data_IF_066391470574
#
_entry.id   IF_066391470574
#
_cell.length_a   1.000
_cell.length_b   1.000
_cell.length_c   1.000
_cell.angle_alpha   90.00
_cell.angle_beta   90.00
_cell.angle_gamma   90.00
#
_symmetry.space_group_name_H-M   'P 1'
#
loop_
_entity.id
_entity.type
_entity.pdbx_description
1 polymer ?
#
# COMPACT_ATOMS: atom_id res chain seq x y z
N UNK A 1 -35.70 -33.31 -1.60
CA UNK A 1 -35.11 -32.85 -2.75
C UNK A 1 -33.94 -32.08 -3.13
N UNK A 2 -32.91 -32.47 -3.61
CA UNK A 2 -31.70 -31.45 -4.04
C UNK A 2 -32.41 -30.48 -5.52
N UNK A 3 -31.47 -29.35 -4.88
CA UNK A 3 -31.33 -28.55 -6.18
C UNK A 3 -30.12 -27.42 -5.68
N UNK A 4 -29.03 -28.00 -5.95
CA UNK A 4 -27.41 -27.00 -6.36
C UNK A 4 -27.98 -26.31 -7.51
N UNK A 5 -27.21 -25.47 -7.77
CA UNK A 5 -27.07 -24.56 -9.11
C UNK A 5 -25.72 -24.34 -8.99
N UNK A 6 -24.66 -24.97 -9.70
CA UNK A 6 -23.53 -23.82 -10.09
C UNK A 6 -23.48 -22.88 -10.95
N UNK A 7 -22.99 -22.07 -10.79
CA UNK A 7 -22.43 -20.70 -11.56
C UNK A 7 -21.17 -20.75 -12.15
N UNK A 8 -20.55 -21.50 -13.11
CA UNK A 8 -19.32 -21.40 -14.38
C UNK A 8 -19.50 -19.98 -14.70
N UNK A 9 -17.70 -19.10 -14.55
CA UNK A 9 -17.81 -18.29 -15.11
C UNK A 9 -16.47 -18.55 -16.26
N UNK A 10 -17.23 -18.71 -17.45
CA UNK A 10 -16.25 -18.74 -18.64
C UNK A 10 -15.27 -17.36 -19.20
N UNK A 11 -14.35 -17.29 -18.52
CA UNK A 11 -13.45 -16.44 -19.58
C UNK A 11 -13.26 -15.72 -20.65
N UNK A 12 -13.48 -15.07 -21.21
CA UNK A 12 -13.18 -14.47 -22.99
C UNK A 12 -12.37 -13.21 -22.85
N UNK A 13 -11.39 -13.69 -23.55
CA UNK A 13 -10.94 -12.23 -23.98
C UNK A 13 -10.79 -12.27 -25.36
N UNK A 14 -11.08 -10.59 -25.91
CA UNK A 14 -11.20 -9.92 -26.89
C UNK A 14 -10.64 -8.74 -26.67
N UNK A 15 -9.45 -8.45 -27.73
CA UNK A 15 -8.62 -7.38 -27.67
C UNK A 15 -9.15 -7.52 -29.51
N UNK A 16 -9.71 -6.04 -29.87
CA UNK A 16 -9.71 -5.32 -30.91
C UNK A 16 -9.30 -4.25 -31.28
N UNK A 17 -7.66 -3.86 -31.67
CA UNK A 17 -7.10 -2.51 -32.02
C UNK A 17 -7.23 -2.12 -33.39
N UNK A 18 -8.00 -1.17 -33.66
CA UNK A 18 -8.03 -0.52 -34.63
C UNK A 18 -7.00 0.57 -34.58
N UNK A 19 -6.32 0.38 -36.20
CA UNK A 19 -5.19 2.12 -36.62
C UNK A 19 -5.61 2.86 -36.62
N UNK A 20 -4.81 3.82 -36.65
CA UNK A 20 -4.70 5.28 -37.30
C UNK A 20 -3.27 5.06 -37.62
N UNK A 21 -3.13 5.11 -39.45
CA UNK A 21 -1.70 5.36 -39.99
C UNK A 21 -1.20 7.32 -39.59
N UNK A 22 -0.55 7.25 -39.41
CA UNK A 22 0.59 9.06 -39.97
C UNK A 22 2.02 8.79 -40.24
N UNK A 23 2.33 8.63 -41.22
CA UNK A 23 3.53 8.39 -41.87
C UNK A 23 4.19 9.50 -42.10
N UNK A 24 5.46 9.85 -41.97
CA UNK A 24 6.52 10.98 -42.66
C UNK A 24 8.01 10.72 -42.16
N UNK A 25 8.57 10.01 -43.13
CA UNK A 25 9.70 10.64 -44.02
C UNK A 25 11.60 10.32 -42.87
N UNK A 26 12.48 10.12 -43.37
CA UNK A 26 13.82 10.13 -42.73
C UNK A 26 14.93 8.83 -42.57
N UNK A 27 15.88 8.80 -43.44
CA UNK A 27 16.71 8.10 -43.63
C UNK A 27 17.89 7.04 -43.09
N UNK A 28 18.39 6.12 -42.80
CA UNK A 28 19.55 5.33 -43.26
C UNK A 28 20.13 4.53 -42.34
N UNK A 29 21.45 3.80 -43.13
CA UNK A 29 21.71 2.39 -43.23
C UNK A 29 21.05 1.20 -42.92
N UNK A 30 21.31 -0.23 -43.24
CA UNK A 30 22.79 -0.30 -44.34
C UNK A 30 23.01 -1.19 -43.28
N UNK A 31 22.69 -2.80 -44.36
CA UNK A 31 23.32 -4.14 -43.91
C UNK A 31 22.82 -5.57 -44.94
N UNK A 32 23.54 -5.77 -45.75
CA UNK A 32 22.94 -6.73 -46.22
C UNK A 32 22.82 -8.25 -45.89
N UNK A 33 21.94 -9.06 -45.62
CA UNK A 33 22.77 -10.03 -46.75
C UNK A 33 21.45 -11.23 -46.74
N UNK A 34 20.70 -12.09 -48.16
CA UNK A 34 19.95 -13.06 -48.49
C UNK A 34 19.07 -13.50 -48.19
N UNK A 35 17.93 -13.54 -49.14
CA UNK A 35 17.24 -14.52 -50.03
C UNK A 35 16.76 -15.79 -49.45
N UNK A 36 15.46 -15.99 -49.03
CA UNK A 36 14.25 -17.25 -49.10
C UNK A 36 14.47 -17.93 -50.12
N UNK A 37 12.95 -19.24 -50.19
CA UNK A 37 11.74 -19.07 -49.63
C UNK A 37 12.04 -21.17 -49.41
N UNK A 38 10.60 -21.69 -48.99
CA UNK A 38 9.47 -21.53 -49.06
C UNK A 38 8.61 -23.22 -48.53
N UNK A 39 7.61 -22.28 -48.16
CA UNK A 39 6.56 -23.71 -48.11
C UNK A 39 6.49 -24.68 -48.52
N UNK A 40 5.34 -25.64 -47.65
CA UNK A 40 4.21 -26.36 -47.55
C UNK A 40 3.88 -26.36 -46.48
N UNK A 41 1.98 -26.83 -47.45
CA UNK A 41 0.85 -26.46 -46.74
C UNK A 41 0.40 -27.97 -45.55
N UNK A 42 -0.80 -27.66 -45.22
CA UNK A 42 -1.33 -29.02 -44.55
C UNK A 42 -1.88 -29.43 -46.18
N UNK A 43 -1.98 -30.59 -45.78
CA UNK A 43 -2.74 -32.00 -46.27
C UNK A 43 -2.33 -33.08 -45.57
N UNK A 44 -3.00 -33.83 -44.53
CA UNK A 44 -3.83 -35.16 -44.82
C UNK A 44 -3.80 -35.48 -43.03
N UNK A 45 -5.15 -35.49 -42.95
CA UNK A 45 -5.39 -36.25 -41.36
C UNK A 45 -5.84 -37.65 -41.98
N UNK A 46 -6.02 -38.71 -41.08
CA UNK A 46 -6.15 -40.10 -41.50
C UNK A 46 -5.40 -41.40 -41.72
N UNK A 47 -4.48 -41.65 -40.79
CA UNK A 47 -4.98 -42.89 -40.97
C UNK A 47 -3.89 -43.72 -39.85
N UNK A 48 -4.90 -44.14 -38.78
CA UNK A 48 -4.97 -45.09 -37.85
C UNK A 48 -3.92 -45.49 -36.37
N UNK A 49 -4.68 -45.38 -35.63
CA UNK A 49 -3.96 -46.10 -34.20
C UNK A 49 -3.32 -47.12 -34.25
N UNK A 50 -2.15 -47.48 -33.75
CA UNK A 50 -1.97 -49.06 -33.75
C UNK A 50 -0.69 -49.09 -32.52
N UNK A 51 -1.12 -48.79 -30.82
CA UNK A 51 -0.13 -49.27 -30.11
C UNK A 51 1.19 -49.55 -30.41
N UNK A 52 2.24 -48.35 -29.55
CA UNK A 52 3.57 -48.64 -28.80
C UNK A 52 3.55 -48.26 -27.54
N UNK A 53 3.90 -48.57 -26.33
CA UNK A 53 3.87 -47.78 -25.30
C UNK A 53 4.45 -46.81 -25.30
N UNK A 54 4.37 -45.21 -24.92
CA UNK A 54 4.91 -44.46 -25.04
C UNK A 54 5.84 -44.39 -23.34
N UNK A 55 6.93 -44.20 -23.72
CA UNK A 55 7.92 -43.47 -22.84
C UNK A 55 7.78 -42.26 -22.77
N UNK A 56 7.03 -41.46 -21.66
CA UNK A 56 6.73 -40.46 -20.94
C UNK A 56 8.09 -39.62 -20.87
N UNK A 57 8.21 -38.57 -21.73
CA UNK A 57 9.15 -37.98 -21.84
C UNK A 57 8.90 -37.04 -20.53
N UNK A 58 8.80 -37.08 -19.48
CA UNK A 58 8.39 -35.88 -18.93
C UNK A 58 9.32 -34.57 -18.62
N UNK A 59 9.28 -34.00 -19.08
CA UNK A 59 9.77 -32.36 -18.95
C UNK A 59 10.65 -32.60 -17.71
N UNK A 60 11.77 -32.65 -17.23
CA UNK A 60 12.17 -32.95 -16.15
C UNK A 60 12.05 -31.08 -15.42
N UNK A 61 11.30 -32.00 -14.00
CA UNK A 61 10.97 -30.41 -13.26
C UNK A 61 12.48 -29.62 -12.70
N UNK A 62 12.44 -28.52 -12.90
CA UNK A 62 13.11 -27.70 -12.58
C UNK A 62 14.27 -28.10 -12.07
N UNK A 63 15.74 -28.21 -11.89
CA UNK A 63 16.62 -28.35 -10.77
C UNK A 63 16.03 -27.31 -9.94
N UNK A 64 16.05 -28.11 -8.47
CA UNK A 64 16.42 -26.47 -7.18
C UNK A 64 17.47 -25.92 -7.77
N UNK A 65 17.66 -24.95 -7.30
CA UNK A 65 18.67 -23.40 -7.50
C UNK A 65 19.47 -23.84 -5.89
N UNK A 66 20.42 -24.27 -6.13
CA UNK A 66 21.37 -24.80 -4.59
C UNK A 66 22.14 -23.19 -4.58
N UNK A 67 21.62 -22.61 -3.35
CA UNK A 67 22.12 -21.78 -2.70
C UNK A 67 23.40 -22.38 -2.08
N UNK A 68 24.39 -21.38 -1.65
CA UNK A 68 25.59 -21.85 -1.13
C UNK A 68 25.62 -21.19 0.54
N UNK A 69 24.90 -20.36 1.13
CA UNK A 69 25.02 -19.31 1.93
C UNK A 69 23.86 -19.74 3.02
N UNK A 70 22.12 -19.69 2.59
CA UNK A 70 21.23 -19.62 3.03
C UNK A 70 20.17 -21.12 2.76
N UNK A 71 19.80 -21.70 4.07
CA UNK A 71 18.86 -22.44 3.92
C UNK A 71 17.45 -21.98 4.33
N UNK A 72 16.63 -23.00 4.96
CA UNK A 72 15.37 -23.07 5.72
C UNK A 72 15.16 -21.89 6.81
N UNK A 73 14.67 -20.98 6.80
CA UNK A 73 14.19 -20.49 7.91
C UNK A 73 12.80 -20.64 8.14
N UNK A 74 12.65 -20.93 10.02
CA UNK A 74 11.44 -21.42 10.70
C UNK A 74 11.12 -19.83 11.81
N UNK A 75 10.17 -19.07 11.76
CA UNK A 75 9.71 -18.15 12.56
C UNK A 75 8.66 -18.68 13.48
N UNK A 76 8.42 -18.67 14.88
CA UNK A 76 7.92 -18.76 15.50
C UNK A 76 7.37 -17.49 16.67
N UNK A 77 7.08 -17.87 17.43
CA UNK A 77 6.33 -16.62 18.56
C UNK A 77 7.38 -15.87 19.07
N UNK A 78 8.01 -16.77 19.59
CA UNK A 78 9.33 -15.97 20.47
C UNK A 78 11.02 -16.83 20.14
N UNK A 79 10.64 -17.12 18.91
CA UNK A 79 12.21 -17.77 18.57
C UNK A 79 12.42 -17.82 16.86
N UNK A 80 13.51 -17.64 16.59
CA UNK A 80 13.79 -17.85 14.60
C UNK A 80 14.93 -19.17 15.08
N UNK A 81 14.87 -19.92 13.53
CA UNK A 81 15.81 -20.91 13.47
C UNK A 81 16.19 -20.73 12.07
N UNK A 82 17.74 -20.35 11.60
CA UNK A 82 17.64 -20.25 10.56
C UNK A 82 18.93 -21.54 10.44
N UNK A 83 19.25 -21.89 8.89
CA UNK A 83 19.57 -23.14 9.03
C UNK A 83 20.48 -22.96 7.25
N UNK A 84 21.56 -23.41 7.59
CA UNK A 84 22.54 -23.05 6.19
C UNK A 84 21.63 -24.60 4.91
N UNK A 85 22.45 -24.47 3.66
CA UNK A 85 21.54 -25.50 2.63
C UNK A 85 21.99 -26.55 3.16
N UNK A 86 23.22 -26.77 3.91
CA UNK A 86 23.40 -28.24 4.19
C UNK A 86 22.17 -28.89 5.65
N UNK A 87 21.19 -27.46 6.13
CA UNK A 87 20.79 -28.32 7.05
C UNK A 87 20.79 -27.83 8.60
N UNK A 88 22.74 -27.31 8.58
CA UNK A 88 22.67 -27.21 9.76
C UNK A 88 22.40 -25.16 10.84
N UNK A 89 22.36 -25.47 11.58
CA UNK A 89 22.03 -24.25 12.71
C UNK A 89 23.04 -23.12 12.29
N UNK A 90 22.58 -21.83 11.72
CA UNK A 90 23.11 -20.66 11.70
C UNK A 90 22.89 -20.03 12.98
N UNK A 91 24.12 -19.58 13.93
CA UNK A 91 24.01 -19.18 15.53
C UNK A 91 23.62 -17.96 15.01
N UNK A 92 22.67 -17.51 15.97
CA UNK A 92 21.84 -15.66 15.59
C UNK A 92 21.90 -14.93 17.02
N UNK A 93 22.54 -14.26 16.87
CA UNK A 93 22.41 -13.15 18.22
C UNK A 93 21.71 -11.95 17.81
N UNK A 94 20.43 -11.75 18.78
CA UNK A 94 19.84 -10.64 18.46
C UNK A 94 20.79 -9.50 18.94
N UNK A 95 20.07 -8.28 17.90
CA UNK A 95 21.06 -6.97 17.96
C UNK A 95 19.72 -6.12 18.93
N UNK A 96 20.23 -5.48 19.79
CA UNK A 96 19.45 -4.82 20.74
C UNK A 96 18.24 -4.11 19.89
N UNK A 97 17.21 -4.51 20.43
CA UNK A 97 15.84 -4.19 19.95
C UNK A 97 14.68 -4.41 20.88
N UNK A 98 13.70 -3.83 21.35
CA UNK A 98 13.15 -4.34 22.62
C UNK A 98 12.01 -5.55 22.55
N UNK A 99 12.20 -5.94 21.02
CA UNK A 99 10.98 -7.28 21.13
C UNK A 99 9.53 -6.55 20.46
N UNK A 100 9.37 -4.97 20.03
CA UNK A 100 8.67 -4.28 19.88
C UNK A 100 7.68 -3.83 18.25
N UNK A 101 7.85 -4.61 17.45
CA UNK A 101 7.32 -4.75 16.65
C UNK A 101 8.23 -4.83 15.39
N UNK A 102 9.96 -4.78 15.23
CA UNK A 102 10.73 -4.89 14.56
C UNK A 102 11.91 -5.10 15.54
N UNK A 103 12.64 -6.80 15.31
CA UNK A 103 13.56 -7.19 15.47
C UNK A 103 14.77 -7.78 14.60
N UNK A 104 15.96 -7.37 15.10
CA UNK A 104 17.03 -7.94 14.03
C UNK A 104 18.11 -8.45 14.71
N UNK A 105 18.54 -9.76 14.23
CA UNK A 105 19.37 -10.58 14.31
C UNK A 105 20.55 -10.69 13.07
N UNK A 106 21.83 -10.70 13.81
CA UNK A 106 22.79 -11.11 13.40
C UNK A 106 23.57 -12.32 13.55
N UNK A 107 24.62 -13.10 12.06
CA UNK A 107 25.18 -14.20 12.45
C UNK A 107 26.55 -14.43 11.63
N UNK A 108 27.30 -15.88 11.88
CA UNK A 108 27.84 -16.17 10.22
C UNK A 108 27.47 -17.52 10.11
N UNK A 109 27.58 -17.53 8.69
CA UNK A 109 27.78 -18.88 8.20
C UNK A 109 28.86 -19.90 8.70
N UNK A 110 28.69 -20.96 8.19
CA UNK A 110 30.40 -21.81 8.73
C UNK A 110 31.19 -21.39 7.56
N UNK A 111 31.18 -20.06 6.58
CA UNK A 111 32.08 -19.85 5.82
C UNK A 111 32.48 -18.49 6.18
N UNK A 112 32.66 -17.98 7.28
CA UNK A 112 32.38 -16.64 7.72
C UNK A 112 31.70 -15.06 7.04
N UNK A 113 30.85 -15.90 6.47
CA UNK A 113 29.78 -14.73 5.48
C UNK A 113 28.65 -14.23 6.57
N UNK A 114 28.98 -13.02 6.76
CA UNK A 114 27.66 -12.17 7.69
C UNK A 114 26.19 -12.54 7.10
N UNK A 115 25.20 -12.61 8.36
CA UNK A 115 23.87 -13.08 7.71
C UNK A 115 22.80 -12.22 9.03
N UNK A 116 22.58 -11.04 8.56
CA UNK A 116 21.71 -10.14 8.58
C UNK A 116 20.01 -10.81 9.16
N UNK A 117 19.43 -10.56 9.90
CA UNK A 117 18.24 -11.39 9.55
C UNK A 117 17.02 -9.79 10.28
N UNK A 118 15.70 -9.41 9.45
CA UNK A 118 14.73 -8.82 9.98
C UNK A 118 13.58 -9.89 10.01
N UNK A 119 12.95 -9.44 11.71
CA UNK A 119 11.27 -9.68 11.88
C UNK A 119 10.83 -8.58 12.17
N UNK A 120 9.60 -8.69 11.17
CA UNK A 120 8.68 -7.50 11.21
C UNK A 120 7.60 -8.30 12.44
N UNK A 121 7.15 -7.81 13.30
CA UNK A 121 5.49 -8.07 13.97
C UNK A 121 4.70 -7.33 14.26
N UNK A 122 3.45 -7.58 14.55
CA UNK A 122 2.26 -7.00 14.26
C UNK A 122 1.49 -7.21 15.67
N UNK A 123 0.57 -6.48 16.42
CA UNK A 123 -0.06 -6.23 17.01
C UNK A 123 -1.62 -6.93 16.43
N UNK A 124 -2.07 -7.61 16.86
CA UNK A 124 -3.92 -7.40 16.38
C UNK A 124 -4.54 -6.72 16.38
N UNK A 125 -5.31 -6.35 14.90
CA UNK A 125 -5.83 -5.34 14.86
C UNK A 125 -7.27 -5.84 14.57
N UNK A 126 -8.32 -4.85 14.86
CA UNK A 126 -9.53 -5.14 14.66
C UNK A 126 -10.08 -4.66 13.04
N UNK A 127 -10.88 -5.76 12.36
CA UNK A 127 -11.43 -5.65 11.14
C UNK A 127 -12.08 -3.75 10.87
N UNK A 128 -11.30 -3.10 9.78
CA UNK A 128 -11.79 -2.20 9.60
C UNK A 128 -13.67 -1.59 9.60
N UNK A 129 -14.12 -0.84 9.70
CA UNK A 129 -14.89 -0.15 9.37
C UNK A 129 -15.60 -0.42 7.72
N UNK A 130 -16.68 -0.07 6.91
CA UNK A 130 -17.65 0.57 6.18
C UNK A 130 -17.12 1.90 6.02
N UNK A 131 -16.97 3.00 5.30
CA UNK A 131 -17.28 4.10 5.22
C UNK A 131 -18.49 4.33 5.15
N UNK A 132 -19.35 3.81 4.59
CA UNK A 132 -21.06 3.51 4.43
C UNK A 132 -21.57 3.83 5.52
N UNK A 133 -21.37 3.48 6.58
CA UNK A 133 -21.75 2.89 7.75
C UNK A 133 -21.19 3.90 9.11
N UNK A 134 -20.51 4.82 8.61
CA UNK A 134 -19.29 5.79 9.61
C UNK A 134 -20.85 7.33 9.46
N UNK A 135 -21.33 7.09 9.01
CA UNK A 135 -22.62 8.37 9.34
C UNK A 135 -23.49 8.74 8.41
N UNK A 136 -24.64 9.25 8.59
CA UNK A 136 -25.92 9.54 7.28
C UNK A 136 -25.56 11.05 6.54
N UNK A 137 -25.66 11.37 5.71
CA UNK A 137 -26.29 12.62 5.30
C UNK A 137 -27.03 13.36 6.37
N UNK A 138 -27.91 13.11 7.48
CA UNK A 138 -28.45 13.93 7.93
C UNK A 138 -27.60 14.06 9.49
N UNK A 139 -26.54 13.52 9.32
CA UNK A 139 -25.99 13.39 10.97
C UNK A 139 -25.73 14.72 10.98
N UNK A 140 -25.44 15.63 12.61
CA UNK A 140 -25.59 17.20 12.40
C UNK A 140 -23.56 17.34 12.35
N UNK A 141 -23.82 18.35 11.19
CA UNK A 141 -22.50 19.00 11.12
C UNK A 141 -22.03 19.66 11.87
N UNK A 142 -20.81 19.48 12.63
CA UNK A 142 -19.89 20.12 13.29
C UNK A 142 -19.08 21.38 12.81
N UNK A 143 -19.92 22.79 12.78
CA UNK A 143 -19.85 24.04 12.29
C UNK A 143 -18.71 24.58 13.12
N UNK A 144 -17.55 25.61 12.82
CA UNK A 144 -17.23 26.26 13.59
C UNK A 144 -17.19 27.74 13.30
N UNK A 145 -17.03 28.96 14.28
CA UNK A 145 -16.57 29.69 13.37
C UNK A 145 -15.23 30.10 12.98
N UNK A 146 -15.36 30.76 11.57
CA UNK A 146 -14.36 31.26 10.77
C UNK A 146 -13.57 32.57 11.22
N UNK A 147 -12.35 31.56 11.42
CA UNK A 147 -11.36 32.40 12.03
C UNK A 147 -9.83 32.62 11.30
N UNK A 148 -9.95 32.09 10.19
CA UNK A 148 -8.70 31.43 9.13
C UNK A 148 -8.75 30.74 8.38
N UNK A 149 -7.49 30.40 7.88
CA UNK A 149 -7.75 30.05 6.44
C UNK A 149 -8.33 28.38 6.53
N UNK A 150 -8.31 27.98 7.70
CA UNK A 150 -8.52 26.75 7.87
C UNK A 150 -9.21 26.69 9.41
N UNK A 151 -9.47 24.90 10.00
CA UNK A 151 -9.80 24.56 11.30
C UNK A 151 -8.88 23.56 11.62
N UNK A 152 -8.43 23.76 12.88
CA UNK A 152 -7.18 21.95 12.55
C UNK A 152 -6.53 22.11 13.98
N UNK A 153 -5.82 21.35 14.40
CA UNK A 153 -4.44 20.86 15.02
C UNK A 153 -3.56 19.87 14.68
N UNK A 154 -2.37 20.42 15.28
CA UNK A 154 -1.13 19.32 15.39
C UNK A 154 -0.79 19.03 17.06
N UNK A 155 -1.55 17.79 17.42
CA UNK A 155 -1.52 17.88 18.86
C UNK A 155 -0.64 16.05 19.00
N UNK A 156 0.14 16.45 19.96
CA UNK A 156 0.94 15.14 20.94
C UNK A 156 -0.39 14.01 20.91
N UNK A 157 -0.72 13.11 20.20
CA UNK A 157 -1.38 11.78 20.46
C UNK A 157 -1.17 11.18 21.94
N UNK A 158 -2.77 11.17 22.54
CA UNK A 158 -2.06 9.76 23.11
C UNK A 158 -2.55 8.35 22.97
N UNK A 159 -1.35 7.48 23.06
CA UNK A 159 -1.24 6.09 22.93
C UNK A 159 -0.86 5.41 23.74
N UNK A 160 -1.64 3.59 23.48
CA UNK A 160 -0.85 2.71 24.41
C UNK A 160 -0.16 2.34 23.97
N UNK A 161 0.94 2.21 24.90
CA UNK A 161 2.33 1.55 24.74
C UNK A 161 2.50 0.06 24.87
N UNK A 162 2.73 -0.53 23.65
CA UNK A 162 2.45 -1.91 23.67
C UNK A 162 3.95 -2.76 24.03
N UNK A 163 3.23 -4.03 24.95
CA UNK A 163 4.22 -5.27 25.32
C UNK A 163 4.89 -5.63 24.20
N UNK A 164 6.30 -6.38 24.35
CA UNK A 164 6.38 -7.50 23.22
C UNK A 164 5.52 -8.79 23.34
N UNK A 165 4.74 -8.89 24.09
CA UNK A 165 4.30 -10.36 24.30
C UNK A 165 3.06 -9.83 23.63
N UNK A 166 2.64 -8.89 23.01
CA UNK A 166 1.40 -8.76 21.92
C UNK A 166 1.72 -8.45 20.80
N UNK A 167 3.20 -8.31 20.49
CA UNK A 167 3.26 -8.90 19.25
C UNK A 167 3.52 -10.17 18.46
N UNK A 168 2.98 -10.16 17.09
CA UNK A 168 2.87 -11.63 16.51
C UNK A 168 4.00 -11.67 15.54
N UNK A 169 5.13 -12.27 15.10
CA UNK A 169 5.79 -12.46 13.75
C UNK A 169 4.92 -11.98 12.60
N UNK A 170 5.29 -11.21 11.26
CA UNK A 170 4.62 -11.77 10.47
C UNK A 170 5.12 -11.98 9.36
N UNK A 171 6.89 -11.64 9.43
CA UNK A 171 7.17 -12.17 8.45
C UNK A 171 8.89 -11.87 8.81
N UNK A 172 9.99 -13.49 8.42
CA UNK A 172 11.34 -12.72 8.53
C UNK A 172 11.70 -13.11 7.38
N UNK A 173 13.35 -12.00 7.31
CA UNK A 173 14.36 -12.03 6.21
C UNK A 173 15.19 -12.42 6.46
N UNK A 174 16.05 -13.13 6.47
CA UNK A 174 17.32 -13.26 6.25
C UNK A 174 18.17 -12.86 5.30
N UNK A 175 19.37 -12.03 5.08
CA UNK A 175 20.06 -12.16 3.67
C UNK A 175 21.69 -12.10 4.61
N UNK A 176 22.01 -12.42 3.18
CA UNK A 176 23.65 -12.05 3.27
C UNK A 176 23.92 -11.08 2.08
N UNK A 177 25.26 -10.91 1.67
CA UNK A 177 25.99 -10.47 0.49
C UNK A 177 25.03 -11.05 -0.66
N UNK A 178 24.95 -12.18 -0.70
CA UNK A 178 24.86 -12.76 -1.85
C UNK A 178 23.01 -13.93 -1.98
N UNK A 179 22.26 -14.02 -0.89
CA UNK A 179 21.35 -14.76 -0.93
C UNK A 179 20.11 -13.73 0.11
N UNK A 180 19.14 -14.42 -0.24
CA UNK A 180 17.99 -14.06 0.64
C UNK A 180 16.97 -15.20 0.54
N UNK A 181 16.57 -15.29 2.15
CA UNK A 181 16.05 -16.77 2.64
C UNK A 181 14.43 -15.70 3.77
N UNK A 182 13.28 -15.69 2.89
CA UNK A 182 12.09 -15.27 3.08
C UNK A 182 10.87 -16.51 4.19
N UNK A 183 10.65 -16.55 5.19
CA UNK A 183 10.20 -17.08 5.88
C UNK A 183 8.46 -16.68 6.75
N UNK A 184 7.44 -16.94 6.54
CA UNK A 184 6.45 -16.69 7.66
C UNK A 184 6.62 -17.50 8.91
N UNK A 185 5.61 -16.99 9.39
CA UNK A 185 5.38 -17.37 10.82
C UNK A 185 4.54 -19.19 10.56
N UNK A 186 4.36 -19.68 11.36
CA UNK A 186 4.22 -21.42 11.03
C UNK A 186 2.72 -21.48 10.92
N UNK A 187 2.32 -22.42 10.55
CA UNK A 187 0.75 -22.09 9.38
C UNK A 187 0.39 -21.24 8.53
N UNK A 188 1.63 -20.55 7.85
CA UNK A 188 1.69 -19.63 6.43
C UNK A 188 2.92 -19.85 5.88
N UNK A 189 2.68 -20.03 4.64
CA UNK A 189 3.40 -20.63 3.81
C UNK A 189 4.02 -19.17 3.04
N UNK A 190 5.47 -18.65 2.73
CA UNK A 190 5.28 -18.09 1.30
C UNK A 190 5.12 -18.73 0.42
N UNK A 191 4.04 -18.19 -0.32
CA UNK A 191 3.78 -18.36 -1.53
C UNK A 191 4.63 -18.15 -3.26
N UNK A 192 5.27 -16.76 -2.94
CA UNK A 192 5.38 -15.91 -4.06
C UNK A 192 6.58 -15.33 -3.64
N UNK A 193 7.55 -14.43 -4.30
CA UNK A 193 8.40 -13.36 -4.05
C UNK A 193 8.19 -12.71 -5.34
N UNK A 194 7.40 -11.54 -5.23
CA UNK A 194 7.59 -10.10 -6.33
C UNK A 194 8.32 -9.29 -6.16
N UNK A 195 9.39 -8.93 -7.20
CA UNK A 195 9.99 -7.62 -7.51
C UNK A 195 9.53 -6.64 -7.39
N UNK A 196 9.65 -5.67 -6.84
CA UNK A 196 8.93 -4.18 -7.24
C UNK A 196 10.06 -3.18 -7.52
N UNK A 197 9.83 -2.08 -8.25
CA UNK A 197 10.65 -1.25 -8.29
C UNK A 197 10.50 0.08 -6.89
N UNK A 198 11.67 0.79 -6.97
CA UNK A 198 11.34 2.05 -6.10
C UNK A 198 10.15 2.58 -5.95
N UNK A 199 9.02 2.68 -6.87
CA UNK A 199 8.07 3.38 -7.09
C UNK A 199 7.04 2.29 -6.45
N UNK A 200 7.01 1.10 -6.10
CA UNK A 200 6.78 -0.34 -6.25
C UNK A 200 5.60 -0.95 -7.23
N UNK A 201 5.72 -0.44 -8.51
CA UNK A 201 5.70 -1.28 -9.38
C UNK A 201 5.74 -2.51 -9.55
N UNK A 202 5.51 -3.65 -10.21
CA UNK A 202 6.20 -5.08 -10.01
C UNK A 202 7.30 -5.48 -11.81
N UNK A 203 8.29 -4.97 -11.08
CA UNK A 203 9.38 -5.26 -11.79
C UNK A 203 9.77 -6.80 -12.77
N UNK A 204 9.47 -7.79 -12.04
CA UNK A 204 9.62 -8.97 -11.82
C UNK A 204 9.64 -10.29 -11.04
N UNK A 205 8.83 -11.79 -11.37
CA UNK A 205 9.24 -12.52 -10.47
C UNK A 205 10.36 -12.95 -10.36
N UNK A 206 11.08 -13.31 -9.21
CA UNK A 206 12.46 -14.11 -9.55
C UNK A 206 12.41 -15.32 -9.79
N UNK A 207 13.42 -15.07 -10.99
CA UNK A 207 13.77 -16.44 -11.75
C UNK A 207 14.44 -17.73 -11.02
N UNK A 208 15.06 -17.78 -9.92
CA UNK A 208 15.77 -18.13 -9.38
C UNK A 208 15.42 -18.11 -8.25
N UNK A 209 14.53 -19.47 -7.53
CA UNK A 209 14.24 -19.36 -6.38
C UNK A 209 14.05 -20.86 -5.95
N UNK A 210 14.34 -21.25 -4.57
CA UNK A 210 14.14 -22.64 -4.26
C UNK A 210 13.25 -22.41 -2.85
N UNK A 211 12.22 -23.42 -2.86
CA UNK A 211 11.01 -23.52 -2.12
C UNK A 211 11.94 -24.52 -0.79
N UNK A 212 12.02 -24.22 0.42
CA UNK A 212 12.62 -25.48 1.15
C UNK A 212 10.93 -25.86 1.61
N UNK A 213 11.40 -27.13 2.61
CA UNK A 213 10.52 -28.16 2.82
C UNK A 213 9.42 -27.39 4.34
N UNK A 214 9.82 -26.45 4.86
CA UNK A 214 9.08 -26.05 5.61
C UNK A 214 8.23 -24.29 5.21
N UNK A 215 8.24 -24.71 4.17
CA UNK A 215 7.42 -23.24 3.30
C UNK A 215 8.40 -21.75 3.19
N UNK A 216 9.42 -21.89 3.33
CA UNK A 216 10.29 -20.36 3.68
C UNK A 216 11.16 -20.24 1.67
N UNK A 217 11.16 -19.43 1.26
CA UNK A 217 12.13 -19.60 0.09
C UNK A 217 12.79 -19.16 0.02
N UNK A 218 14.29 -19.46 -0.37
CA UNK A 218 15.30 -19.04 -0.84
C UNK A 218 15.54 -18.10 -2.13
N UNK A 219 16.36 -16.93 -2.54
CA UNK A 219 17.09 -16.55 -3.87
C UNK A 219 17.94 -15.89 -3.78
N UNK A 220 18.45 -15.28 -5.06
CA UNK A 220 19.66 -14.51 -5.03
C UNK A 220 19.19 -13.57 -4.49
N UNK A 221 20.54 -12.46 -3.67
CA UNK A 221 20.22 -11.26 -3.54
C UNK A 221 20.02 -10.17 -4.93
N UNK A 222 20.68 -10.53 -5.81
CA UNK A 222 20.91 -9.77 -6.80
C UNK A 222 19.05 -9.75 -7.67
N UNK A 223 18.56 -10.87 -7.68
CA UNK A 223 16.89 -10.59 -7.59
C UNK A 223 16.43 -9.88 -6.69
N UNK A 224 16.58 -9.94 -5.28
CA UNK A 224 15.99 -9.29 -4.59
C UNK A 224 16.03 -7.53 -4.82
N UNK A 225 14.97 -6.96 -5.37
CA UNK A 225 15.24 -5.86 -5.27
C UNK A 225 15.15 -5.02 -4.03
N UNK A 226 15.68 -3.65 -3.85
CA UNK A 226 14.89 -3.01 -2.67
C UNK A 226 13.93 -2.94 -1.46
N UNK A 227 12.54 -3.91 -2.41
CA UNK A 227 11.75 -4.18 -2.01
C UNK A 227 10.81 -5.41 -2.39
N UNK A 228 10.81 -6.48 -1.71
CA UNK A 228 10.35 -7.73 -2.24
C UNK A 228 8.71 -7.79 -1.72
N UNK A 229 7.57 -7.85 -2.49
CA UNK A 229 6.44 -8.42 -2.26
C UNK A 229 6.81 -10.33 -2.13
N UNK A 230 5.82 -10.26 -1.34
CA UNK A 230 5.92 -11.95 -0.01
C UNK A 230 4.76 -12.20 -0.51
N UNK A 231 3.69 -12.53 -1.45
CA UNK A 231 2.73 -13.53 -0.96
C UNK A 231 2.40 -14.85 0.00
N UNK A 232 1.95 -14.89 0.69
CA UNK A 232 1.92 -15.82 1.97
C UNK A 232 0.19 -16.04 1.79
N UNK A 233 0.54 -17.75 2.13
CA UNK A 233 -0.97 -18.27 1.78
C UNK A 233 -1.08 -19.23 3.29
N UNK A 234 -2.46 -18.77 3.86
CA UNK A 234 -2.94 -19.33 5.12
C UNK A 234 -4.05 -20.08 4.71
N UNK A 235 -4.19 -21.43 4.70
CA UNK A 235 -5.13 -21.70 4.06
C UNK A 235 -5.56 -21.41 2.17
N UNK A 236 -6.91 -20.99 2.30
CA UNK A 236 -7.39 -20.24 0.96
C UNK A 236 -7.36 -18.55 1.03
N UNK A 237 -6.65 -18.44 1.74
CA UNK A 237 -6.47 -16.62 2.10
C UNK A 237 -4.99 -16.75 1.22
N UNK A 238 -4.82 -15.75 0.61
CA UNK A 238 -3.48 -14.97 -0.24
C UNK A 238 -3.36 -13.65 -0.05
N UNK A 239 -2.04 -12.83 1.18
CA UNK A 239 -2.02 -11.89 1.28
C UNK A 239 -0.59 -11.36 0.71
N UNK A 240 -0.72 -10.63 -0.05
CA UNK A 240 0.27 -9.67 -0.66
C UNK A 240 1.16 -8.83 0.53
N UNK A 241 2.14 -9.05 0.71
CA UNK A 241 3.50 -8.07 1.83
C UNK A 241 4.17 -7.15 1.20
N UNK A 242 4.40 -6.23 1.00
CA UNK A 242 5.44 -5.47 0.32
C UNK A 242 6.78 -5.46 1.47
N UNK A 243 7.45 -5.98 1.94
CA UNK A 243 8.60 -5.96 2.86
C UNK A 243 9.82 -5.80 1.94
N UNK A 244 10.48 -4.15 2.63
CA UNK A 244 12.07 -4.20 2.06
C UNK A 244 13.45 -4.77 3.23
N UNK A 245 13.99 -4.93 2.53
CA UNK A 245 14.90 -5.02 3.57
C UNK A 245 15.56 -4.08 4.35
N UNK A 246 15.67 -3.96 5.95
CA UNK A 246 16.01 -3.17 6.37
C UNK A 246 17.26 -3.39 7.70
N UNK A 247 17.84 -2.80 7.70
CA UNK A 247 19.25 -3.16 8.68
C UNK A 247 18.91 -2.52 10.66
N UNK A 248 19.73 -2.89 11.34
CA UNK A 248 19.46 -1.97 12.30
C UNK A 248 20.18 -0.34 12.40
N UNK A 249 20.78 -0.52 11.81
CA UNK A 249 21.83 0.84 11.53
C UNK A 249 20.65 1.77 10.96
N UNK A 250 19.97 1.49 9.83
CA UNK A 250 19.69 2.47 8.59
C UNK A 250 17.68 2.66 9.55
N UNK A 251 17.54 1.55 10.33
CA UNK A 251 16.11 1.73 11.35
C UNK A 251 16.60 3.04 12.08
N UNK A 252 18.13 2.77 13.10
CA UNK A 252 18.30 3.73 14.16
C UNK A 252 18.43 5.27 13.55
N UNK A 253 19.42 5.38 12.61
CA UNK A 253 18.79 6.66 11.39
C UNK A 253 17.71 6.93 11.14
N UNK A 254 16.47 6.63 11.43
CA UNK A 254 15.18 6.84 11.35
C UNK A 254 14.69 7.71 12.84
N UNK A 255 14.61 8.87 12.99
CA UNK A 255 14.37 9.82 13.83
C UNK A 255 12.52 10.28 13.49
N UNK A 256 12.21 10.15 12.37
CA UNK A 256 11.21 10.48 12.24
C UNK A 256 10.45 10.16 11.27
N UNK A 257 9.21 9.80 11.08
CA UNK A 257 7.93 9.06 9.68
C UNK A 257 6.78 9.92 10.27
N UNK A 258 6.29 10.57 8.83
CA UNK A 258 4.90 10.98 8.50
C UNK A 258 4.34 10.46 7.60
N UNK A 259 2.98 10.71 8.02
CA UNK A 259 2.01 10.15 6.98
C UNK A 259 1.08 11.28 6.69
N UNK A 260 0.51 11.77 5.49
CA UNK A 260 -0.66 12.62 5.08
C UNK A 260 -1.52 11.87 4.55
N UNK A 261 -3.14 12.19 4.58
CA UNK A 261 -4.13 11.79 3.68
C UNK A 261 -4.41 13.13 3.81
N UNK A 262 -4.60 13.56 2.01
CA UNK A 262 -5.24 14.74 2.08
C UNK A 262 -6.38 14.32 1.13
N UNK A 263 -7.15 15.41 1.14
CA UNK A 263 -8.46 15.51 -0.22
C UNK A 263 -8.33 16.84 -0.89
N UNK A 264 -8.78 17.04 -2.11
CA UNK A 264 -9.18 17.93 -3.12
C UNK A 264 -10.13 17.94 -3.86
N UNK A 265 -10.43 19.08 -4.17
CA UNK A 265 -11.38 19.20 -5.30
C UNK A 265 -10.61 19.61 -6.02
N UNK A 266 -10.06 19.38 -7.94
CA UNK A 266 -9.30 19.60 -8.60
C UNK A 266 -9.59 20.92 -9.38
N UNK A 267 -10.91 20.86 -9.49
CA UNK A 267 -11.47 22.29 -10.09
C UNK A 267 -11.57 23.53 -9.44
N UNK A 268 -11.60 24.71 -9.93
CA UNK A 268 -11.90 26.01 -9.14
C UNK A 268 -13.39 25.98 -8.57
N UNK A 269 -14.21 25.97 -9.20
CA UNK A 269 -15.60 25.75 -9.05
C UNK A 269 -16.00 24.44 -9.38
N UNK A 270 -17.11 24.01 -8.56
CA UNK A 270 -18.06 22.82 -8.36
C UNK A 270 -19.38 23.59 -8.45
N UNK A 271 -20.52 22.70 -9.36
CA UNK A 271 -21.86 22.91 -9.73
C UNK A 271 -22.44 22.87 -7.74
N UNK A 272 -23.67 23.30 -7.73
CA UNK A 272 -24.15 23.09 -6.01
C UNK A 272 -24.73 21.62 -6.85
N UNK A 273 -24.42 20.78 -5.85
CA UNK A 273 -25.26 18.97 -5.88
C UNK A 273 -26.73 19.17 -5.77
N UNK A 274 -27.36 18.71 -6.47
CA UNK A 274 -29.07 18.56 -6.04
C UNK A 274 -29.55 18.60 -4.53
N UNK A 275 -28.68 17.61 -3.95
CA UNK A 275 -29.06 17.97 -2.57
C UNK A 275 -28.72 18.91 -1.59
N UNK A 276 -28.33 19.49 -2.05
CA UNK A 276 -27.66 21.11 -1.51
C UNK A 276 -28.74 22.41 -2.14
N UNK A 277 -29.66 21.91 -3.01
CA UNK A 277 -29.98 23.33 -3.75
C UNK A 277 -31.11 23.93 -2.90
N UNK A 278 -31.76 23.09 -1.27
CA UNK A 278 -32.73 24.08 -0.36
C UNK A 278 -31.83 25.27 0.50
N UNK A 279 -30.82 24.82 0.60
CA UNK A 279 -29.73 25.80 1.47
C UNK A 279 -28.71 27.01 0.51
N UNK A 280 -28.55 26.25 -0.89
CA UNK A 280 -27.74 27.15 -1.65
C UNK A 280 -28.78 28.24 -1.90
N UNK A 281 -30.23 27.71 -2.61
CA UNK A 281 -31.00 28.65 -2.93
C UNK A 281 -31.34 29.70 -2.03
N UNK A 282 -31.36 29.97 -0.70
CA UNK A 282 -31.39 30.48 0.64
C UNK A 282 -30.31 31.50 0.46
N UNK A 283 -29.39 31.05 -0.16
CA UNK A 283 -27.92 32.32 0.24
C UNK A 283 -27.60 32.30 -1.07
N UNK A 284 -28.09 32.38 -2.34
CA UNK A 284 -28.20 32.74 -3.63
C UNK A 284 -26.62 32.32 -4.20
N UNK A 285 -26.63 31.00 -3.50
CA UNK A 285 -25.00 30.26 -3.79
C UNK A 285 -25.63 29.12 -5.52
N UNK A 286 -24.46 29.14 -6.18
CA UNK A 286 -24.91 28.41 -7.41
C UNK A 286 -23.54 27.68 -7.39
N UNK A 287 -22.39 27.78 -7.04
CA UNK A 287 -21.24 27.37 -7.11
C UNK A 287 -20.45 27.32 -6.07
N UNK A 288 -19.55 26.22 -5.65
CA UNK A 288 -18.30 25.60 -4.52
C UNK A 288 -17.41 25.83 -5.13
N UNK A 289 -16.38 26.78 -4.24
CA UNK A 289 -14.74 26.53 -4.42
C UNK A 289 -14.60 24.98 -4.12
N UNK A 290 -13.97 24.96 -5.42
CA UNK A 290 -12.71 23.59 -5.25
C UNK A 290 -11.23 24.26 -4.67
N UNK A 291 -10.20 23.22 -4.96
CA UNK A 291 -8.86 23.75 -4.78
C UNK A 291 -8.08 23.92 -6.05
N UNK A 292 -8.60 24.49 -7.09
CA UNK A 292 -7.90 24.80 -8.53
C UNK A 292 -6.85 23.94 -8.86
N UNK A 293 -6.50 22.84 -8.59
CA UNK A 293 -5.18 22.30 -8.54
C UNK A 293 -5.08 20.96 -9.12
N UNK A 294 -3.78 19.97 -10.21
CA UNK A 294 -3.38 18.97 -10.12
C UNK A 294 -3.47 18.00 -8.85
N UNK A 295 -2.60 17.15 -9.19
CA UNK A 295 -1.79 16.13 -8.21
C UNK A 295 -0.97 16.59 -8.14
N UNK A 296 0.30 16.85 -6.55
CA UNK A 296 1.70 17.21 -6.85
C UNK A 296 2.84 16.21 -7.00
N UNK A 297 3.70 17.17 -7.67
CA UNK A 297 5.08 16.33 -7.42
C UNK A 297 5.43 16.62 -6.46
N UNK A 298 5.40 16.21 -5.10
CA UNK A 298 6.26 16.71 -3.56
C UNK A 298 7.62 16.29 -3.75
N UNK A 299 8.22 17.01 -4.42
CA UNK A 299 10.05 16.77 -4.18
C UNK A 299 10.28 17.48 -3.12
N UNK A 300 9.54 18.65 -2.42
CA UNK A 300 9.94 19.40 -1.18
C UNK A 300 9.23 20.62 -0.98
N UNK A 301 7.67 20.22 -0.90
CA UNK A 301 7.06 21.13 -1.09
C UNK A 301 6.12 20.39 0.58
N UNK A 302 4.87 21.12 1.01
CA UNK A 302 4.24 20.74 2.10
C UNK A 302 3.18 19.46 1.62
N UNK A 303 2.76 18.35 2.34
CA UNK A 303 2.24 17.83 1.55
C UNK A 303 0.87 17.70 1.20
N UNK A 304 0.39 18.81 2.10
CA UNK A 304 -0.61 19.74 1.90
C UNK A 304 -0.97 20.84 1.69
N UNK A 305 -1.31 22.02 0.62
CA UNK A 305 -1.52 23.11 0.42
C UNK A 305 -2.35 23.16 -0.58
N UNK A 306 -3.75 23.77 -0.50
CA UNK A 306 -4.63 23.63 -1.14
C UNK A 306 -5.41 22.33 -0.93
N UNK A 307 -6.15 22.34 0.04
CA UNK A 307 -6.49 21.11 0.79
C UNK A 307 -8.35 21.46 0.90
N UNK A 308 -9.09 20.24 0.81
CA UNK A 308 -10.44 19.98 1.72
C UNK A 308 -10.20 19.36 3.14
N UNK A 309 -9.36 18.22 3.49
CA UNK A 309 -8.89 18.02 4.29
C UNK A 309 -7.75 17.08 4.31
N UNK A 310 -6.84 17.22 5.70
CA UNK A 310 -5.61 17.13 6.01
C UNK A 310 -6.00 15.83 7.16
N UNK A 311 -5.76 14.77 7.15
CA UNK A 311 -5.61 13.96 8.62
C UNK A 311 -3.98 13.01 8.41
N UNK A 312 -3.43 13.34 9.68
CA UNK A 312 -2.19 13.04 9.37
C UNK A 312 -1.41 12.34 11.18
N UNK A 313 -0.59 11.77 10.64
CA UNK A 313 -0.20 11.17 12.56
C UNK A 313 2.13 11.66 12.03
N UNK A 314 2.47 12.23 12.82
CA UNK A 314 3.74 12.06 12.85
C UNK A 314 4.63 11.29 13.95
N UNK A 315 5.48 10.40 13.67
CA UNK A 315 6.01 9.78 14.81
C UNK A 315 7.53 10.72 15.12
N UNK A 316 7.87 10.98 15.97
CA UNK A 316 9.15 11.21 16.67
C UNK A 316 10.05 9.85 17.50
N UNK A 317 10.80 9.27 16.57
CA UNK A 317 10.80 7.53 17.08
C UNK A 317 12.36 8.19 18.21
N UNK A 318 12.55 8.96 18.05
CA UNK A 318 13.34 9.47 19.40
C UNK A 318 13.17 9.91 20.53
N UNK A 319 11.90 10.44 20.43
CA UNK A 319 11.19 10.38 21.89
C UNK A 319 9.89 9.87 22.22
N UNK A 320 9.86 8.88 21.44
CA UNK A 320 8.81 8.02 21.43
C UNK A 320 7.62 8.57 21.29
N UNK A 321 7.64 9.77 20.78
CA UNK A 321 6.32 10.64 20.83
C UNK A 321 5.61 10.16 19.20
N UNK A 322 4.54 10.54 19.09
CA UNK A 322 3.02 10.54 17.78
C UNK A 322 2.55 11.75 18.06
N UNK A 323 2.39 12.11 17.05
CA UNK A 323 0.95 13.68 16.94
C UNK A 323 0.08 13.48 15.83
N UNK A 324 -1.15 13.83 16.09
CA UNK A 324 -1.95 13.36 14.98
C UNK A 324 -1.99 15.76 14.43
N UNK A 325 -2.32 15.24 13.29
CA UNK A 325 -2.51 16.68 12.53
C UNK A 325 -3.97 16.18 12.21
N UNK A 326 -5.04 17.10 12.20
CA UNK A 326 -6.24 17.56 11.25
C UNK A 326 -6.41 18.91 10.70
N UNK A 327 -6.82 18.88 9.41
CA UNK A 327 -7.38 19.88 8.76
C UNK A 327 -8.05 20.18 8.26
N UNK A 328 -9.25 20.70 8.39
CA UNK A 328 -10.06 21.19 7.13
C UNK A 328 -10.18 23.21 6.57
N UNK A 329 -10.18 23.09 5.58
CA UNK A 329 -10.00 23.72 4.92
C UNK A 329 -11.86 24.85 4.89
N UNK A 330 -11.69 26.19 4.75
CA UNK A 330 -13.41 27.15 4.40
C UNK A 330 -13.74 26.61 3.36
N UNK A 331 -14.88 26.35 3.76
CA UNK A 331 -16.21 26.36 2.22
C UNK A 331 -16.80 27.47 1.95
N UNK A 332 -16.29 27.81 0.61
CA UNK A 332 -16.89 29.21 -0.17
C UNK A 332 -17.95 28.72 -1.23
N UNK A 333 -19.32 29.96 -1.23
CA UNK A 333 -19.62 29.71 -1.70
C UNK A 333 -20.35 30.90 -2.83
N UNK A 334 -20.57 31.22 -4.22
CA UNK A 334 -19.98 31.93 -5.13
C UNK A 334 -21.78 32.58 -5.70
N UNK A 335 -22.26 33.22 -6.50
CA UNK A 335 -22.93 33.35 -7.43
C UNK A 335 -22.43 32.70 -8.80
N UNK A 336 -23.68 33.25 -9.55
CA UNK A 336 -23.19 32.48 -11.10
C UNK A 336 -22.21 33.59 -11.80
N UNK A 337 -22.10 34.90 -11.46
CA UNK A 337 -21.20 35.68 -12.03
C UNK A 337 -19.78 35.39 -10.87
N UNK A 338 -19.64 34.68 -10.02
CA UNK A 338 -18.27 34.58 -9.55
C UNK A 338 -18.24 35.36 -8.03
N UNK A 339 -19.50 36.00 -7.82
CA UNK A 339 -19.36 37.15 -6.38
C UNK A 339 -18.99 36.28 -5.21
N UNK A 340 -18.33 35.86 -4.07
CA UNK A 340 -18.84 35.51 -3.02
C UNK A 340 -19.89 35.97 -2.31
N UNK A 341 -20.61 34.88 -1.63
CA UNK A 341 -22.13 35.03 -0.87
C UNK A 341 -21.94 34.66 0.19
N UNK A 342 -21.29 33.29 0.21
CA UNK A 342 -21.14 32.66 1.97
C UNK A 342 -19.78 32.09 1.94
N UNK A 343 -19.39 31.86 2.89
CA UNK A 343 -18.56 31.41 4.04
C UNK A 343 -18.50 30.22 5.43
N UNK A 344 -18.35 29.22 5.18
CA UNK A 344 -18.72 28.38 6.65
C UNK A 344 -17.47 27.37 6.76
N UNK A 345 -17.03 27.12 7.93
CA UNK A 345 -16.13 26.53 8.23
C UNK A 345 -16.22 25.32 9.03
N UNK A 346 -15.96 23.77 8.73
CA UNK A 346 -16.50 22.68 9.18
C UNK A 346 -15.44 22.59 10.48
N UNK A 347 -15.66 21.88 11.20
CA UNK A 347 -14.92 20.88 12.33
C UNK A 347 -13.61 20.24 11.86
N UNK A 348 -12.31 20.12 12.60
CA UNK A 348 -11.57 19.20 12.21
C UNK A 348 -11.75 17.99 13.39
N UNK A 349 -12.79 18.35 14.26
CA UNK A 349 -13.25 16.87 15.16
C UNK A 349 -13.53 15.86 14.23
N UNK A 350 -14.46 16.14 13.27
CA UNK A 350 -14.68 14.68 12.06
C UNK A 350 -13.42 14.13 11.78
N UNK A 351 -12.41 14.50 12.52
CA UNK A 351 -10.62 13.51 12.17
C UNK A 351 -10.98 12.93 13.18
N UNK A 352 -10.77 11.30 13.35
CA UNK A 352 -10.45 10.87 14.62
C UNK A 352 -9.12 10.14 14.52
N UNK A 353 -8.51 10.17 15.76
CA UNK A 353 -7.56 8.81 15.44
C UNK A 353 -7.97 7.76 16.51
N UNK A 354 -7.59 6.95 16.21
CA UNK A 354 -8.03 5.97 17.18
C UNK A 354 -7.46 4.62 17.28
N UNK A 355 -7.53 4.20 18.61
CA UNK A 355 -6.51 3.03 18.84
C UNK A 355 -5.12 2.81 18.63
N UNK A 356 -4.94 3.91 19.14
CA UNK A 356 -3.12 4.24 19.04
C UNK A 356 -2.06 3.57 19.39
N UNK A 357 -1.18 2.50 19.36
CA UNK A 357 -1.05 1.61 20.18
C UNK A 357 0.80 1.70 19.64
N UNK A 358 1.74 2.02 20.17
CA UNK A 358 3.10 2.53 20.21
C UNK A 358 4.34 1.54 20.93
N UNK A 359 5.41 1.73 20.41
CA UNK A 359 6.92 0.96 21.21
C UNK A 359 7.76 2.22 20.34
N UNK A 360 9.32 1.44 20.76
CA UNK A 360 10.80 1.92 20.08
C UNK A 360 10.26 2.38 18.52
N UNK A 361 9.93 0.95 18.03
CA UNK A 361 10.03 0.75 16.38
C UNK A 361 8.91 0.32 15.97
N UNK A 362 7.47 0.63 16.21
CA UNK A 362 6.10 0.28 15.64
C UNK A 362 5.66 1.16 16.50
N UNK A 363 4.14 1.80 15.31
CA UNK A 363 2.87 2.91 15.40
C UNK A 363 2.03 2.17 14.45
N UNK A 364 0.76 2.01 15.53
CA UNK A 364 -0.50 1.65 14.58
C UNK A 364 -1.34 2.44 15.07
N UNK A 365 -2.25 2.92 14.34
CA UNK A 365 -3.22 3.83 14.68
C UNK A 365 -4.52 3.25 13.37
N UNK A 366 -5.39 3.77 14.14
CA UNK A 366 -6.75 3.51 13.29
C UNK A 366 -7.32 5.12 12.95
N UNK A 367 -8.14 5.45 11.69
CA UNK A 367 -8.12 6.54 11.32
C UNK A 367 -9.92 6.46 10.80
N UNK A 368 -10.47 7.13 11.45
CA UNK A 368 -11.72 7.76 11.16
C UNK A 368 -12.51 9.19 10.96
N UNK A 369 -12.59 9.09 9.73
CA UNK A 369 -12.58 10.35 8.88
C UNK A 369 -14.14 10.66 8.31
N UNK A 370 -15.07 11.65 9.34
CA UNK A 370 -16.61 12.08 8.61
C UNK A 370 -16.60 13.90 8.40
N UNK A 371 -16.32 14.59 7.69
CA UNK A 371 -16.54 16.04 7.40
C UNK A 371 -16.95 16.12 5.83
N UNK A 372 -18.40 16.73 6.72
CA UNK A 372 -19.40 17.68 6.00
C UNK A 372 -18.97 19.09 5.35
N UNK A 373 -19.74 19.41 4.14
CA UNK A 373 -19.83 20.22 3.77
C UNK A 373 -20.68 21.52 4.91
N UNK A 374 -20.55 22.69 5.59
CA UNK A 374 -21.17 22.99 6.12
C UNK A 374 -22.32 24.09 5.31
N UNK A 375 -21.99 24.55 3.98
CA UNK A 375 -22.20 25.19 2.86
C UNK A 375 -23.78 23.66 1.98
N UNK A 376 -24.03 22.60 2.50
CA UNK A 376 -23.96 21.82 1.58
C UNK A 376 -24.79 20.71 2.31
N UNK A 377 -25.47 21.15 3.67
CA UNK A 377 -25.95 19.75 4.90
C UNK A 377 -26.19 18.43 3.63
N UNK A 378 -27.22 18.33 2.98
CA UNK A 378 -27.93 17.34 2.46
C UNK A 378 -27.02 16.40 1.19
N UNK A 379 -25.27 16.57 0.72
CA UNK A 379 -24.59 16.02 0.33
C UNK A 379 -23.94 14.51 0.55
N UNK A 380 -24.01 15.00 2.35
CA UNK A 380 -23.07 14.24 3.45
C UNK A 380 -21.79 14.82 3.19
N UNK A 381 -20.53 13.51 3.79
CA UNK A 381 -19.75 14.09 4.28
C UNK A 381 -18.72 13.02 2.83
N UNK A 382 -17.53 13.40 3.53
CA UNK A 382 -16.35 12.88 2.96
C UNK A 382 -16.07 11.99 4.17
N UNK A 383 -16.29 10.89 3.76
CA UNK A 383 -15.72 9.35 4.30
C UNK A 383 -14.61 8.37 4.14
N UNK A 384 -14.11 8.49 5.43
CA UNK A 384 -13.23 6.80 4.82
C UNK A 384 -12.67 6.82 6.39
N UNK A 385 -12.38 4.96 6.40
CA UNK A 385 -11.84 4.82 7.65
C UNK A 385 -10.37 3.88 7.41
N UNK A 386 -9.23 3.79 7.85
CA UNK A 386 -8.12 3.05 7.62
C UNK A 386 -7.46 2.76 9.09
N UNK A 387 -6.25 1.60 9.01
CA UNK A 387 -5.20 1.55 9.47
C UNK A 387 -4.07 1.60 9.16
N UNK A 388 -3.03 2.21 9.50
CA UNK A 388 -2.03 1.85 9.46
C UNK A 388 -0.67 1.50 10.50
N UNK A 389 0.38 1.18 9.97
CA UNK A 389 1.37 0.53 10.53
C UNK A 389 2.54 0.71 9.85
N UNK A 390 3.21 1.68 11.25
CA UNK A 390 4.46 2.51 10.47
C UNK A 390 5.98 1.50 11.59
N UNK A 391 6.35 1.21 10.83
CA UNK A 391 8.00 0.61 11.44
C UNK A 391 9.03 1.76 11.20
N UNK A 392 9.60 1.45 12.38
CA UNK A 392 10.98 2.91 12.45
C UNK A 392 12.21 2.38 11.51
N UNK A 393 12.06 0.73 10.86
CA UNK A 393 12.67 0.66 9.43
C UNK A 393 12.57 1.80 8.46
N UNK A 394 10.89 2.50 8.32
CA UNK A 394 10.71 2.86 7.19
C UNK A 394 9.85 2.38 6.18
N UNK A 395 9.51 0.70 6.74
CA UNK A 395 8.34 0.00 6.12
C UNK A 395 6.62 0.37 7.02
N UNK A 396 6.13 0.74 5.85
CA UNK A 396 4.70 1.18 6.50
C UNK A 396 3.54 0.41 5.24
N UNK A 397 2.46 0.21 6.41
CA UNK A 397 1.54 -1.03 5.88
C UNK A 397 0.20 0.23 5.76
N UNK A 398 -0.46 0.32 5.24
CA UNK A 398 -2.14 1.31 4.85
C UNK A 398 -3.10 0.21 4.58
N UNK A 399 -4.01 0.79 5.04
CA UNK A 399 -5.38 0.03 4.61
C UNK A 399 -6.62 1.13 4.71
N UNK A 400 -7.10 1.50 3.98
CA UNK A 400 -8.20 2.24 3.69
C UNK A 400 -9.34 2.11 3.18
N UNK A 401 -10.66 2.08 3.85
CA UNK A 401 -12.15 2.02 2.85
C UNK A 401 -12.44 3.40 2.82
N UNK A 402 -12.61 3.85 2.01
CA UNK A 402 -13.11 5.22 1.44
C UNK A 402 -14.47 5.68 0.38
N UNK A 403 -15.22 6.52 0.51
CA UNK A 403 -16.00 7.02 -0.19
C UNK A 403 -15.04 7.78 -1.61
N UNK A 404 -15.10 7.64 -3.13
CA UNK A 404 -14.71 7.53 -4.03
C UNK A 404 -14.66 9.64 -4.07
N UNK A 405 -14.80 10.34 -3.46
CA UNK A 405 -14.88 11.29 -3.42
C UNK A 405 -14.47 12.76 -2.63
N UNK A 406 -13.86 13.53 -2.40
CA UNK A 406 -13.11 14.32 -3.79
C UNK A 406 -12.11 13.43 -4.38
N UNK A 407 -11.06 13.84 -4.84
CA UNK A 407 -9.94 13.16 -5.25
C UNK A 407 -8.87 13.12 -3.86
N UNK A 408 -8.61 11.85 -3.48
CA UNK A 408 -7.60 11.11 -2.36
C UNK A 408 -6.24 11.27 -2.43
N UNK A 409 -5.85 11.84 -1.62
CA UNK A 409 -3.95 11.26 -1.91
C UNK A 409 -3.31 11.24 -0.75
N UNK A 410 -2.32 10.35 -0.79
CA UNK A 410 -1.71 9.78 0.32
C UNK A 410 -0.23 9.78 0.42
N UNK A 411 0.65 10.25 0.97
CA UNK A 411 1.83 10.78 1.07
C UNK A 411 2.27 10.28 2.68
N UNK A 412 4.06 9.90 2.27
CA UNK A 412 4.71 9.50 3.59
C UNK A 412 6.11 10.21 3.34
N UNK A 413 6.90 10.21 4.57
CA UNK A 413 8.43 10.42 4.25
C UNK A 413 8.89 10.04 5.31
N UNK A 414 10.44 9.99 5.89
CA UNK A 414 11.41 9.81 7.07
C UNK A 414 11.73 10.91 7.12
N UNK A 415 12.25 11.29 8.49
CA UNK A 415 13.43 12.56 8.97
C UNK A 415 13.23 13.53 8.15
N UNK A 416 11.82 14.52 8.55
CA UNK A 416 11.39 15.39 8.19
C UNK A 416 11.97 16.71 6.75
N UNK A 417 12.94 16.27 6.44
CA UNK A 417 13.91 16.63 5.19
C UNK A 417 14.01 15.45 4.17
N UNK A 418 13.36 14.77 4.18
CA UNK A 418 13.07 13.26 2.95
C UNK A 418 12.54 13.81 1.93
N UNK A 419 12.39 13.43 0.81
CA UNK A 419 11.48 13.35 -0.26
C UNK A 419 10.11 12.71 0.38
N UNK A 420 9.00 13.28 -0.29
CA UNK A 420 7.72 12.30 -0.02
C UNK A 420 7.78 11.60 -1.31
N UNK A 421 6.92 10.53 -0.82
CA UNK A 421 6.70 9.01 -1.10
C UNK A 421 4.98 8.84 -1.40
N UNK A 422 4.77 9.23 -2.47
CA UNK A 422 3.60 8.95 -3.20
C UNK A 422 2.64 7.54 -2.74
N UNK A 423 2.54 7.46 -1.92
CA UNK A 423 1.15 6.07 -1.50
C UNK A 423 0.40 5.38 -2.40
N UNK A 424 -0.46 6.54 -2.25
CA UNK A 424 -1.73 6.35 -3.31
C UNK A 424 -2.25 7.68 -4.08
N UNK A 425 -2.60 7.85 -4.80
CA UNK A 425 -4.03 8.73 -5.62
C UNK A 425 -5.29 8.04 -6.13
N UNK A 426 -6.52 8.53 -5.61
CA UNK A 426 -7.73 8.07 -5.81
C UNK A 426 -8.39 9.61 -6.45
N UNK A 427 -8.63 9.57 -8.01
CA UNK A 427 -9.18 10.34 -8.17
C UNK A 427 -10.93 10.20 -8.28
N UNK A 428 -11.46 11.21 -8.21
CA UNK A 428 -12.72 11.29 -7.81
C UNK A 428 -13.74 10.57 -8.99
N UNK A 429 -15.12 10.17 -8.61
CA UNK A 429 -16.07 9.58 -9.35
C UNK A 429 -16.74 10.91 -9.38
N UNK A 430 -18.31 10.84 -8.98
CA UNK A 430 -19.63 11.93 -8.73
C UNK A 430 -19.48 12.48 -7.14
N UNK A 431 -20.07 13.97 -7.38
CA UNK A 431 -20.15 14.51 -5.89
C UNK A 431 -21.47 13.49 -5.31
N UNK A 432 -22.30 12.57 -6.24
CA UNK A 432 -23.72 12.18 -5.65
C UNK A 432 -22.79 10.73 -4.83
N UNK A 433 -21.63 10.28 -4.98
CA UNK A 433 -21.14 9.46 -3.71
C UNK A 433 -20.72 10.04 -2.50
N UNK A 434 -21.00 11.01 -2.11
CA UNK A 434 -21.14 11.32 -0.55
C UNK A 434 -22.47 10.51 -0.25
N UNK A 435 -23.48 10.60 -1.06
CA UNK A 435 -24.79 10.09 -0.35
C UNK A 435 -24.73 8.77 -0.92
N UNK A 436 -24.25 8.18 -1.66
CA UNK A 436 -24.19 6.91 -2.32
C UNK A 436 -22.77 5.82 -2.47
N UNK A 437 -22.75 4.91 -2.21
CA UNK A 437 -22.02 3.82 -2.21
C UNK A 437 -21.46 3.89 -3.78
N UNK A 438 -20.22 4.27 -4.61
CA UNK A 438 -19.96 3.85 -5.40
C UNK A 438 -18.12 3.43 -5.75
N UNK A 439 -18.25 2.10 -6.35
CA UNK A 439 -17.14 1.48 -6.56
C UNK A 439 -16.05 0.87 -5.38
N UNK A 440 -14.85 0.42 -5.93
CA UNK A 440 -13.91 0.10 -4.56
C UNK A 440 -13.98 1.01 -3.93
N UNK A 441 -14.07 1.06 -2.92
CA UNK A 441 -13.54 2.24 -1.37
C UNK A 441 -12.48 1.23 -0.85
N UNK A 442 -12.19 0.14 -0.87
CA UNK A 442 -10.91 -0.08 -0.67
C UNK A 442 -9.16 -0.19 -0.65
N UNK A 443 -8.77 -0.15 -0.22
CA UNK A 443 -7.50 -0.15 -0.94
C UNK A 443 -6.17 -0.52 0.43
N UNK A 444 -5.04 -1.16 0.01
CA UNK A 444 -4.38 -1.79 1.22
C UNK A 444 -2.89 -1.66 -0.23
N UNK A 445 -2.13 -1.34 1.09
CA UNK A 445 -0.61 -1.44 0.34
C UNK A 445 0.46 -1.40 1.20
N UNK A 446 1.36 -2.50 1.15
CA UNK A 446 2.41 -1.53 1.99
C UNK A 446 3.70 -1.01 1.05
N UNK A 447 4.42 0.02 1.37
CA UNK A 447 5.34 0.59 0.95
C UNK A 447 7.02 1.10 1.74
N UNK A 448 7.93 0.99 1.70
CA UNK A 448 9.40 1.08 1.67
C UNK A 448 9.39 2.67 1.80
N UNK A 449 9.07 3.24 2.21
CA UNK A 449 9.83 4.73 2.90
C UNK A 449 11.50 5.02 2.59
N UNK A 450 12.10 5.60 2.01
CA UNK A 450 13.60 5.91 1.93
C UNK A 450 13.80 6.63 3.24
N UNK A 451 15.02 6.13 3.71
CA UNK A 451 15.54 6.71 5.11
C UNK A 451 16.69 7.22 4.08
N UNK A 452 16.99 8.54 4.50
CA UNK A 452 17.88 9.43 4.71
C UNK A 452 18.88 9.62 5.39
#
# INVERSE_FOLDING_TARGET
MNSSVHRTKTVVWGVTMSLMLGAIAGPAFGAERLVAPSTATDSDQNALNSVIPGIGVGTPAPLPFNFSDLGAMTVAKSSISLKDPAGQNIALKKIDGDGSGEDFYEGLTKNGKKVEVQVLSETQTAPLADPETLGSPDDPIDEVPVSGESDGYEVEATSKVVSAADFKPVLAIASTATTVTIAAPAGTAVKDVISYDSSGIVVAMPASKSENSNGSITLPRAEAAAMFGVETEQGDETTQLTIPIATPAAAKKNQWTEFYYTTFIPEKYVDVPAACKVTSNSWNVTKHTGNNRSWKNLKNGAAYESYKTVAGIKVDWSRGKVYNVAQVSISKGYDKSGNLKKKKQASARGIKTEQMQRSSSYVYWRMRHQVSNPLCPGAGAIRYTGAVKMYRSGTMKVSFNRVQVPNHEMYARTNLRGNWTNIHRLKRKSFACLAIPCGNNAYGRTVKLKIN
#
